data_IF_679717613560
#
_entry.id   IF_679717613560
#
_cell.length_a   1.000
_cell.length_b   1.000
_cell.length_c   1.000
_cell.angle_alpha   90.00
_cell.angle_beta   90.00
_cell.angle_gamma   90.00
#
_symmetry.space_group_name_H-M   'P 1'
#
loop_
_entity.id
_entity.type
_entity.pdbx_description
1 polymer ?
#
# COMPACT_ATOMS: atom_id res chain seq x y z
N UNK A 1 13.49 -6.38 -1.27
CA UNK A 1 12.30 -5.34 -1.52
C UNK A 1 12.04 -5.12 -2.37
N UNK A 2 13.23 -4.71 -3.61
CA UNK A 2 13.26 -3.98 -4.81
C UNK A 2 12.03 -4.13 -5.38
N UNK A 3 11.81 -5.26 -5.83
CA UNK A 3 10.71 -5.28 -6.81
C UNK A 3 9.61 -5.19 -6.53
N UNK A 4 9.18 -4.95 -4.82
CA UNK A 4 7.82 -4.58 -3.94
C UNK A 4 8.16 -3.13 -4.53
N UNK A 5 9.39 -2.40 -4.59
CA UNK A 5 9.01 -0.92 -4.67
C UNK A 5 8.98 -0.73 -5.62
N UNK A 6 9.70 -1.30 -6.84
CA UNK A 6 9.38 -0.82 -7.89
C UNK A 6 7.89 -0.79 -8.12
N UNK A 7 7.20 -2.22 -8.08
CA UNK A 7 5.67 -2.06 -8.22
C UNK A 7 5.22 -1.01 -7.46
N UNK A 8 5.38 -0.77 -6.41
CA UNK A 8 4.45 0.25 -5.19
C UNK A 8 5.31 1.74 -6.74
N UNK A 9 6.07 1.71 -7.00
CA UNK A 9 6.28 3.30 -7.95
C UNK A 9 5.48 3.25 -9.12
N UNK A 10 5.56 1.69 -9.78
CA UNK A 10 4.74 1.89 -11.44
C UNK A 10 3.09 2.41 -10.68
N UNK A 11 2.81 1.42 -9.63
CA UNK A 11 1.29 1.70 -8.63
C UNK A 11 1.21 3.20 -8.63
N UNK A 12 1.45 3.68 -8.26
CA UNK A 12 1.61 5.42 -7.80
C UNK A 12 1.80 6.48 -9.25
N UNK A 13 2.75 5.93 -9.41
CA UNK A 13 2.38 6.78 -10.72
C UNK A 13 1.46 6.37 -11.75
N UNK A 14 1.01 4.78 -11.86
CA UNK A 14 -0.65 4.94 -12.86
C UNK A 14 -1.94 5.67 -11.72
N UNK A 15 -1.70 5.63 -10.73
CA UNK A 15 -2.54 5.95 -9.75
C UNK A 15 -2.61 7.69 -9.73
N UNK A 16 -1.42 8.78 -9.97
CA UNK A 16 -1.49 9.54 -9.80
C UNK A 16 -1.96 10.69 -11.38
N UNK A 17 -1.19 9.86 -12.56
CA UNK A 17 -1.35 9.91 -14.13
C UNK A 17 -3.33 9.91 -14.29
N UNK A 18 -4.08 8.65 -13.10
CA UNK A 18 -5.44 8.94 -13.07
C UNK A 18 -5.92 9.70 -12.42
N UNK A 19 -5.55 10.13 -11.47
CA UNK A 19 -6.22 10.85 -10.31
C UNK A 19 -5.25 12.18 -10.66
N UNK A 20 -5.17 12.78 -11.66
CA UNK A 20 -3.88 14.17 -11.29
C UNK A 20 -4.43 15.60 -10.22
N UNK A 21 -5.62 15.57 -10.15
CA UNK A 21 -6.22 16.18 -9.08
C UNK A 21 -5.67 16.67 -7.70
N UNK A 22 -5.11 14.99 -7.45
CA UNK A 22 -4.36 14.69 -6.35
C UNK A 22 -2.93 15.17 -5.88
N UNK A 23 -2.35 15.42 -7.11
CA UNK A 23 -0.75 15.73 -7.17
C UNK A 23 -1.10 17.32 -7.36
N UNK A 24 -2.31 17.77 -7.42
CA UNK A 24 -2.34 19.48 -7.64
C UNK A 24 -2.55 20.10 -6.42
N UNK A 25 -2.84 19.40 -5.48
CA UNK A 25 -3.29 19.92 -4.21
C UNK A 25 -1.98 20.43 -3.52
N UNK A 26 -0.75 19.90 -3.63
CA UNK A 26 0.24 20.89 -3.15
C UNK A 26 1.10 21.21 -4.44
N UNK A 27 1.40 22.81 -4.15
CA UNK A 27 2.13 23.20 -5.06
C UNK A 27 3.32 22.46 -5.59
N UNK A 28 3.73 22.98 -6.78
CA UNK A 28 4.88 22.77 -6.95
C UNK A 28 5.25 21.19 -7.18
N UNK A 29 4.29 20.19 -6.38
CA UNK A 29 5.03 18.57 -6.19
C UNK A 29 4.94 17.99 -8.20
N UNK A 30 5.84 17.00 -8.03
CA UNK A 30 6.02 16.48 -9.42
C UNK A 30 5.65 15.02 -8.91
N UNK A 31 4.95 13.99 -9.97
CA UNK A 31 4.97 12.61 -9.61
C UNK A 31 6.28 11.94 -9.30
N UNK A 32 7.62 12.62 -10.04
CA UNK A 32 8.84 11.63 -9.48
C UNK A 32 9.23 12.50 -8.07
N UNK A 33 9.22 13.73 -7.69
CA UNK A 33 9.32 14.21 -5.91
C UNK A 33 8.71 13.50 -5.36
N UNK A 34 7.30 13.09 -5.74
CA UNK A 34 6.48 12.46 -4.60
C UNK A 34 6.86 10.78 -4.69
N UNK A 35 7.48 10.39 -5.94
CA UNK A 35 7.57 8.92 -5.69
C UNK A 35 9.48 8.83 -5.06
N UNK A 36 10.54 10.24 -5.13
CA UNK A 36 10.99 9.94 -4.51
C UNK A 36 10.85 10.82 -2.61
N UNK A 37 10.03 10.80 -2.28
CA UNK A 37 9.49 10.97 -1.08
C UNK A 37 9.02 10.22 -0.50
N UNK A 38 7.97 9.26 -0.70
CA UNK A 38 7.99 7.88 -0.25
C UNK A 38 8.68 6.98 -0.35
N UNK A 39 9.36 6.93 -1.66
CA UNK A 39 10.00 5.59 -1.31
C UNK A 39 11.79 5.66 -0.75
N UNK A 40 11.79 6.04 0.30
CA UNK A 40 13.42 6.61 0.82
C UNK A 40 13.70 5.32 2.12
N UNK A 41 14.68 5.08 1.61
CA UNK A 41 15.22 3.84 3.11
C UNK A 41 16.35 4.23 3.78
N UNK A 42 16.66 4.59 4.50
CA UNK A 42 15.47 4.10 5.89
C UNK A 42 14.18 4.98 5.77
N UNK A 43 13.08 4.42 6.17
CA UNK A 43 12.06 5.50 6.47
C UNK A 43 12.32 6.67 7.93
N UNK A 44 12.94 7.77 7.54
CA UNK A 44 13.55 8.69 8.51
C UNK A 44 12.42 9.29 8.62
N UNK A 45 11.71 10.24 7.72
CA UNK A 45 10.81 11.08 7.56
C UNK A 45 9.37 10.91 7.55
N UNK A 46 9.15 11.74 8.64
CA UNK A 46 6.85 11.73 9.07
C UNK A 46 6.72 12.93 8.35
N UNK A 47 5.42 12.78 7.63
CA UNK A 47 4.90 13.89 6.65
C UNK A 47 4.00 14.89 7.29
N UNK A 48 4.29 16.35 7.93
CA UNK A 48 2.77 16.66 8.26
C UNK A 48 1.62 16.84 7.93
N UNK A 49 1.76 17.06 6.40
CA UNK A 49 0.58 16.78 5.47
C UNK A 49 -0.02 15.00 6.12
N UNK A 50 0.67 14.29 6.18
CA UNK A 50 -0.26 12.98 6.92
C UNK A 50 -0.70 12.95 8.12
N UNK A 51 -0.23 14.00 9.26
CA UNK A 51 -0.45 13.96 10.47
C UNK A 51 0.56 12.81 11.27
N UNK A 52 1.64 12.82 10.37
CA UNK A 52 2.54 12.20 11.22
C UNK A 52 2.32 10.80 10.97
N UNK A 53 1.38 10.26 10.54
CA UNK A 53 0.75 8.94 10.19
C UNK A 53 1.67 7.82 9.22
N UNK A 54 1.50 6.79 9.58
CA UNK A 54 2.28 5.73 8.85
C UNK A 54 1.65 4.18 9.14
N UNK A 55 1.76 3.43 8.11
CA UNK A 55 1.11 2.48 8.00
C UNK A 55 -0.27 2.31 7.41
N UNK A 56 -0.90 1.16 8.21
CA UNK A 56 -2.64 1.49 7.74
C UNK A 56 -3.43 3.07 8.13
N UNK A 57 -3.06 3.40 8.82
CA UNK A 57 -3.40 5.04 9.70
C UNK A 57 -3.70 6.02 8.84
N UNK A 58 -1.87 5.77 8.05
CA UNK A 58 -2.09 6.82 6.90
C UNK A 58 -2.80 6.34 5.60
N UNK A 59 -3.03 5.38 5.27
CA UNK A 59 -4.05 4.73 4.30
C UNK A 59 -5.23 4.70 5.11
N UNK A 60 -5.99 4.92 5.97
CA UNK A 60 -7.18 5.29 6.62
C UNK A 60 -7.10 6.44 6.59
N UNK A 61 -6.34 7.60 7.10
CA UNK A 61 -6.25 9.02 6.66
C UNK A 61 -6.58 9.13 5.19
N UNK A 62 -6.34 8.93 4.18
CA UNK A 62 -6.18 8.64 2.81
C UNK A 62 -7.57 8.68 1.99
N UNK A 63 -8.28 7.75 3.02
CA UNK A 63 -10.27 7.43 2.96
C UNK A 63 -10.53 8.16 3.62
N UNK A 64 -10.13 9.20 4.31
CA UNK A 64 -11.38 9.74 5.41
C UNK A 64 -11.97 11.11 4.68
N UNK A 65 -13.18 11.31 4.50
CA UNK A 65 -13.94 11.70 3.93
C UNK A 65 -13.47 13.18 3.80
N UNK A 66 -12.94 13.73 5.07
CA UNK A 66 -12.50 15.29 5.24
C UNK A 66 -11.31 15.37 5.21
N UNK A 67 -10.56 14.28 4.62
CA UNK A 67 -9.17 14.95 4.28
C UNK A 67 -8.99 15.31 3.08
N UNK A 68 -8.65 16.97 3.28
CA UNK A 68 -8.19 17.51 1.95
C UNK A 68 -7.08 17.39 1.46
N UNK A 69 -6.03 16.85 2.14
CA UNK A 69 -4.91 16.47 1.89
C UNK A 69 -4.62 15.55 0.34
N UNK A 70 -3.35 15.56 -0.34
CA UNK A 70 -3.28 14.60 -1.32
C UNK A 70 -3.58 12.94 -1.06
N UNK A 71 -4.17 12.59 -1.22
CA UNK A 71 -4.52 11.14 -0.58
C UNK A 71 -3.79 10.00 -1.63
N UNK A 72 -3.35 10.28 -2.75
CA UNK A 72 -2.63 9.32 -3.44
C UNK A 72 -0.74 8.90 -3.16
N UNK A 73 -0.59 10.36 -1.66
CA UNK A 73 0.19 10.43 -1.19
C UNK A 73 0.33 9.75 0.26
N UNK A 74 -1.00 10.05 0.72
CA UNK A 74 -1.12 9.47 1.62
C UNK A 74 -1.28 7.83 1.72
N UNK A 75 -2.13 7.22 0.91
CA UNK A 75 -2.16 5.85 0.48
C UNK A 75 -1.44 5.02 0.33
N UNK A 76 -0.38 6.08 -0.88
CA UNK A 76 0.94 4.68 -0.97
C UNK A 76 1.77 4.90 0.10
N UNK A 77 2.56 6.09 0.76
CA UNK A 77 2.92 6.27 1.82
C UNK A 77 2.65 5.12 2.81
N UNK A 78 1.67 5.24 3.17
CA UNK A 78 1.14 4.51 4.36
C UNK A 78 1.05 2.64 3.79
N UNK A 79 0.85 2.17 2.44
CA UNK A 79 0.85 1.20 1.55
C UNK A 79 2.73 0.67 1.63
N UNK A 80 3.45 1.69 1.22
CA UNK A 80 5.23 1.53 1.37
C UNK A 80 5.63 1.22 3.03
N UNK A 81 5.28 2.23 4.18
CA UNK A 81 5.55 1.50 5.35
C UNK A 81 5.17 0.47 5.92
N UNK A 82 3.62 0.36 5.91
CA UNK A 82 3.23 -1.12 6.05
C UNK A 82 4.08 -2.35 5.81
N UNK A 83 4.86 -2.34 4.15
CA UNK A 83 5.47 -3.45 3.73
C UNK A 83 7.01 -3.26 4.80
N UNK A 84 7.10 -1.87 4.30
CA UNK A 84 8.36 -2.12 5.01
C UNK A 84 8.72 -2.30 6.26
N UNK A 85 7.85 -1.93 7.28
CA UNK A 85 7.21 -2.66 8.65
C UNK A 85 7.43 -4.25 8.58
N UNK A 86 6.74 -4.70 7.46
CA UNK A 86 6.56 -6.74 7.41
C UNK A 86 7.99 -6.87 7.32
N UNK A 87 8.52 -6.44 6.50
CA UNK A 87 10.24 -6.96 6.31
C UNK A 87 11.17 -6.15 7.85
N UNK A 88 10.47 -5.79 8.82
CA UNK A 88 11.49 -5.80 10.19
C UNK A 88 12.06 -4.12 10.19
N UNK A 89 11.68 -3.35 9.22
CA UNK A 89 12.27 -1.80 8.79
C UNK A 89 13.44 -2.48 8.43
N UNK A 90 13.91 -2.74 7.79
CA UNK A 90 14.83 -2.91 6.65
C UNK A 90 15.07 -2.74 4.83
N UNK A 91 16.08 -1.80 4.82
CA UNK A 91 16.12 -1.86 3.52
C UNK A 91 16.62 -2.90 2.62
N UNK A 92 17.38 -3.37 3.24
CA UNK A 92 18.06 -4.62 2.67
C UNK A 92 18.01 -6.30 3.68
N UNK A 93 17.84 -7.18 2.67
CA UNK A 93 17.59 -8.53 3.69
C UNK A 93 18.85 -9.58 3.16
N UNK A 94 19.54 -9.84 4.32
CA UNK A 94 20.41 -10.85 4.90
C UNK A 94 20.03 -11.85 5.06
N UNK A 95 20.57 -12.93 4.18
CA UNK A 95 20.03 -14.16 4.54
C UNK A 95 19.63 -14.89 6.00
N UNK A 96 20.70 -13.98 6.94
CA UNK A 96 20.75 -14.41 8.37
C UNK A 96 19.40 -13.55 8.92
N UNK A 97 18.98 -12.59 8.52
CA UNK A 97 17.73 -11.75 8.88
C UNK A 97 16.68 -12.26 9.08
N UNK A 98 15.86 -12.67 10.37
CA UNK A 98 14.71 -13.59 10.26
C UNK A 98 13.27 -12.36 10.59
N UNK A 99 12.98 -12.95 9.59
CA UNK A 99 11.46 -12.36 9.55
C UNK A 99 9.74 -12.79 10.45
N UNK A 100 9.26 -11.92 10.44
CA UNK A 100 7.89 -12.06 11.46
C UNK A 100 6.97 -12.68 10.26
N UNK A 101 6.80 -14.24 10.04
CA UNK A 101 5.61 -14.66 8.76
C UNK A 101 4.40 -14.28 8.75
N UNK A 102 4.15 -14.04 10.07
CA UNK A 102 2.67 -13.67 10.31
C UNK A 102 3.00 -12.27 9.77
N UNK A 103 3.64 -11.19 10.42
CA UNK A 103 3.65 -9.58 9.40
C UNK A 103 3.69 -9.95 7.64
N UNK A 104 4.18 -11.00 7.11
CA UNK A 104 4.31 -10.75 5.77
C UNK A 104 3.34 -11.33 5.35
N UNK A 105 2.39 -12.45 6.11
CA UNK A 105 1.15 -12.69 5.71
C UNK A 105 -0.34 -11.66 5.59
N UNK A 106 -0.20 -10.93 7.09
CA UNK A 106 -0.86 -9.46 7.55
C UNK A 106 -0.43 -8.57 6.56
N UNK A 107 0.48 -8.09 5.86
CA UNK A 107 0.68 -7.01 4.62
C UNK A 107 0.20 -7.79 3.58
N UNK A 108 0.21 -9.20 3.16
CA UNK A 108 -0.44 -9.74 1.76
C UNK A 108 -2.03 -9.14 2.13
N UNK A 109 -3.12 -9.93 3.60
CA UNK A 109 -3.92 -9.90 3.79
C UNK A 109 -4.60 -7.90 3.31
N UNK A 110 -3.87 -7.24 4.05
CA UNK A 110 -3.88 -5.77 3.93
C UNK A 110 -3.81 -5.03 2.69
N UNK A 111 -3.30 -5.99 1.47
CA UNK A 111 -3.39 -5.00 0.47
C UNK A 111 -4.48 -5.35 -0.25
N UNK A 112 -5.26 -6.59 0.19
CA UNK A 112 -6.42 -7.14 -0.20
C UNK A 112 -7.52 -6.10 -0.33
N UNK A 113 -7.86 -5.85 1.52
CA UNK A 113 -8.21 -4.49 2.05
C UNK A 113 -8.17 -3.55 1.73
N UNK A 114 -6.88 -2.55 0.94
CA UNK A 114 -6.81 -1.85 0.60
C UNK A 114 -7.18 -1.49 -0.96
N UNK A 115 -6.98 -2.66 -1.65
CA UNK A 115 -7.71 -2.96 -2.92
C UNK A 115 -9.30 -3.01 -3.01
N UNK A 116 -10.36 -3.68 -1.87
CA UNK A 116 -11.16 -3.33 -1.28
C UNK A 116 -11.83 -1.78 -1.31
N UNK A 117 -11.00 -1.24 -0.41
CA UNK A 117 -11.58 -0.15 -0.03
C UNK A 117 -11.32 1.10 -1.13
N UNK A 118 -10.10 0.66 -1.81
CA UNK A 118 -10.18 1.80 -3.66
C UNK A 118 -11.50 1.45 -4.44
N UNK A 119 -12.11 0.07 -4.58
CA UNK A 119 -13.24 0.26 -4.95
C UNK A 119 -14.26 0.31 -4.62
N UNK A 120 -14.65 0.66 -3.18
CA UNK A 120 -15.25 0.64 -2.38
C UNK A 120 -15.86 1.82 -1.58
N UNK A 121 -15.18 2.79 -1.44
CA UNK A 121 -14.82 3.69 -0.70
C UNK A 121 -15.37 4.95 -1.81
N UNK A 122 -16.70 5.39 -1.42
CA UNK A 122 -16.94 6.49 -2.49
C UNK A 122 -17.31 8.31 -1.81
N UNK A 123 -17.18 9.02 -2.22
CA UNK A 123 -17.56 10.30 -2.07
C UNK A 123 -19.34 10.79 -1.88
N UNK A 124 -19.85 11.34 -1.28
CA UNK A 124 -20.84 11.73 -1.02
C UNK A 124 -21.89 11.81 -2.20
N UNK A 125 -21.16 11.86 -3.43
CA UNK A 125 -21.66 11.99 -4.80
C UNK A 125 -21.47 10.80 -5.51
N UNK A 126 -21.50 9.73 -4.48
CA UNK A 126 -21.60 8.54 -5.54
C UNK A 126 -19.77 8.13 -5.99
N UNK A 127 -19.08 8.90 -6.26
CA UNK A 127 -17.71 8.97 -7.24
C UNK A 127 -16.74 8.31 -6.00
N UNK A 128 -15.97 7.03 -6.16
CA UNK A 128 -14.77 6.49 -5.56
C UNK A 128 -13.76 7.79 -5.37
N UNK A 129 -13.39 7.63 -4.06
CA UNK A 129 -12.42 8.49 -3.74
C UNK A 129 -10.96 8.84 -4.32
N UNK A 130 -10.25 7.32 -4.99
CA UNK A 130 -9.72 6.96 -5.84
C UNK A 130 -10.15 6.41 -6.90
N UNK A 131 -9.69 7.12 -8.08
CA UNK A 131 -10.13 5.97 -9.69
C UNK A 131 -8.36 4.83 -9.65
N UNK A 132 -9.14 4.11 -10.28
CA UNK A 132 -8.72 2.73 -10.81
C UNK A 132 -8.42 2.53 -11.84
N UNK A 133 -9.19 1.43 -12.52
CA UNK A 133 -9.75 1.00 -13.16
C UNK A 133 -11.33 1.66 -14.01
N UNK A 134 -11.35 2.68 -14.98
CA UNK A 134 -12.31 2.70 -15.60
C UNK A 134 -13.54 1.63 -15.93
N UNK A 135 -14.67 1.68 -15.85
CA UNK A 135 -15.52 0.95 -16.37
C UNK A 135 -16.42 1.02 -17.57
N UNK A 136 -16.17 2.12 -18.23
CA UNK A 136 -17.24 2.75 -19.07
C UNK A 136 -17.17 2.46 -20.78
N UNK A 137 -16.01 1.58 -21.06
CA UNK A 137 -15.78 0.89 -22.27
C UNK A 137 -15.42 -0.37 -21.93
N UNK A 138 -16.32 -1.41 -22.89
CA UNK A 138 -16.28 -2.84 -23.26
C UNK A 138 -15.41 -3.18 -22.98
N UNK A 139 -13.87 -2.65 -22.32
CA UNK A 139 -12.38 -3.42 -22.35
C UNK A 139 -11.69 -3.33 -20.52
N UNK A 140 -11.71 -4.49 -19.94
CA UNK A 140 -11.51 -3.97 -18.89
C UNK A 140 -9.69 -3.91 -18.52
N UNK A 141 -9.51 -2.96 -18.47
CA UNK A 141 -7.91 -2.60 -18.65
C UNK A 141 -7.77 -2.92 -16.68
N UNK A 142 -7.29 -4.36 -16.58
CA UNK A 142 -7.00 -5.10 -15.43
C UNK A 142 -5.41 -4.92 -15.03
N UNK A 143 -4.65 -3.59 -15.96
CA UNK A 143 -3.61 -2.63 -15.14
C UNK A 143 -3.06 -2.85 -13.61
N UNK A 144 -3.93 -2.24 -13.04
CA UNK A 144 -3.77 -2.18 -11.81
C UNK A 144 -3.79 -3.49 -10.94
N UNK A 145 -4.84 -4.15 -10.95
CA UNK A 145 -4.93 -5.83 -11.15
C UNK A 145 -3.82 -6.60 -10.58
N UNK A 146 -3.39 -6.31 -11.94
CA UNK A 146 -1.78 -6.85 -12.02
C UNK A 146 -0.52 -7.01 -10.90
N UNK A 147 -0.85 -5.46 -11.04
CA UNK A 147 0.33 -4.77 -9.82
C UNK A 147 -0.36 -5.60 -8.58
N UNK A 148 -1.69 -5.02 -7.94
CA UNK A 148 -1.93 -5.76 -6.83
C UNK A 148 -1.65 -7.31 -6.52
N UNK A 149 -2.30 -7.87 -8.01
CA UNK A 149 -1.37 -9.60 -7.44
C UNK A 149 -0.64 -10.19 -7.34
N UNK A 150 0.81 -9.04 -7.75
CA UNK A 150 2.09 -9.38 -7.93
C UNK A 150 2.23 -9.12 -6.76
N UNK A 151 1.90 -7.84 -5.84
CA UNK A 151 2.21 -7.66 -4.52
C UNK A 151 1.78 -8.17 -3.48
N UNK A 152 0.68 -9.04 -3.71
CA UNK A 152 -0.05 -9.62 -2.00
C UNK A 152 0.77 -11.38 -2.88
N UNK A 153 1.13 -11.53 -3.75
CA UNK A 153 2.10 -13.26 -4.06
C UNK A 153 3.12 -12.55 -3.59
N UNK A 154 4.16 -11.82 -3.86
CA UNK A 154 5.33 -11.32 -3.01
C UNK A 154 5.38 -11.81 -1.46
N UNK A 155 4.46 -10.89 -1.00
CA UNK A 155 3.95 -11.19 0.64
C UNK A 155 3.85 -12.58 1.45
N UNK A 156 2.61 -12.55 0.45
CA UNK A 156 2.26 -14.13 0.53
C UNK A 156 3.93 -15.88 0.21
N UNK A 157 4.42 -15.24 -0.52
CA UNK A 157 5.35 -16.31 -0.84
C UNK A 157 6.61 -15.91 0.21
N UNK A 158 6.99 -14.93 0.39
CA UNK A 158 7.85 -14.59 1.82
C UNK A 158 7.34 -15.11 3.13
N UNK A 159 6.10 -15.06 3.49
CA UNK A 159 5.55 -15.23 4.53
C UNK A 159 5.75 -17.00 4.91
N UNK A 160 5.27 -17.87 3.71
CA UNK A 160 5.69 -18.87 3.44
C UNK A 160 6.99 -19.29 3.93
N UNK A 161 8.24 -18.73 2.85
CA UNK A 161 9.43 -18.97 3.06
C UNK A 161 10.18 -18.97 4.42
N UNK A 162 9.65 -17.67 5.45
CA UNK A 162 9.78 -17.43 6.08
C UNK A 162 9.50 -18.62 7.26
N UNK A 163 7.84 -18.96 7.29
CA UNK A 163 7.27 -20.02 8.14
C UNK A 163 8.13 -21.25 7.85
N UNK A 164 8.32 -21.36 7.19
CA UNK A 164 9.01 -22.98 6.80
C UNK A 164 10.39 -22.90 7.06
N UNK A 165 11.41 -21.73 6.84
CA UNK A 165 12.42 -21.89 7.76
C UNK A 165 11.94 -21.44 8.86
N UNK A 166 11.44 -21.31 9.94
CA UNK A 166 11.27 -20.97 11.10
C UNK A 166 10.99 -21.80 12.05
N UNK A 167 9.77 -22.93 11.49
CA UNK A 167 8.87 -23.96 11.61
C UNK A 167 7.38 -23.45 12.87
N UNK A 168 7.09 -21.83 12.64
CA UNK A 168 6.10 -20.92 13.38
C UNK A 168 5.21 -21.01 12.66
N UNK A 169 3.96 -21.86 12.64
CA UNK A 169 2.56 -21.60 12.13
C UNK A 169 2.15 -20.63 11.49
N UNK A 170 2.07 -20.16 10.17
CA UNK A 170 0.62 -18.99 9.77
C UNK A 170 -0.69 -19.17 10.67
N UNK A 171 -0.85 -17.72 11.35
CA UNK A 171 -2.22 -17.67 11.49
C UNK A 171 -3.21 -17.20 10.45
N UNK A 172 -4.11 -18.14 9.61
CA UNK A 172 -4.68 -17.59 8.92
C UNK A 172 -6.19 -16.54 9.24
N UNK A 173 -6.40 -16.26 8.64
CA UNK A 173 -7.63 -15.67 8.89
C UNK A 173 -8.32 -15.33 7.49
N UNK A 174 -9.38 -15.71 7.72
CA UNK A 174 -10.55 -15.58 7.10
C UNK A 174 -10.94 -14.23 6.97
N UNK A 175 -10.57 -13.40 6.08
CA UNK A 175 -11.15 -12.13 6.07
C UNK A 175 -11.88 -11.76 4.65
N UNK A 176 -12.94 -11.24 4.67
CA UNK A 176 -13.79 -10.39 4.02
C UNK A 176 -13.30 -9.17 3.43
N UNK A 177 -13.44 -8.70 2.84
CA UNK A 177 -13.18 -7.61 1.73
C UNK A 177 -14.00 -6.42 2.49
N UNK A 178 -13.80 -5.42 3.66
CA UNK A 178 -15.01 -4.95 4.46
C UNK A 178 -14.19 -4.41 5.85
N UNK A 179 -13.22 -5.91 6.45
CA UNK A 179 -12.96 -5.38 7.70
C UNK A 179 -11.60 -4.23 8.02
N UNK A 180 -11.43 -4.07 9.08
CA UNK A 180 -9.99 -3.61 9.92
C UNK A 180 -9.08 -4.00 9.21
N UNK A 181 -7.64 -3.41 9.00
CA UNK A 181 -6.38 -3.79 8.61
C UNK A 181 -6.02 -4.30 9.84
N UNK A 182 -5.11 -5.94 9.60
CA UNK A 182 -4.78 -6.55 10.20
C UNK A 182 -3.28 -5.93 10.90
N UNK A 183 -2.96 -5.66 12.29
CA UNK A 183 -1.67 -5.26 13.13
C UNK A 183 -0.26 -6.36 12.08
N UNK A 184 0.53 -5.06 11.98
CA UNK A 184 2.07 -5.32 11.62
C UNK A 184 2.57 -5.20 12.80
N UNK A 185 3.08 -6.62 13.67
CA UNK A 185 3.93 -5.99 15.12
C UNK A 185 5.38 -6.02 14.82
N UNK A 186 6.02 -5.37 15.82
CA UNK A 186 7.35 -5.42 16.25
C UNK A 186 7.92 -6.84 16.56
#
# INVERSE_FOLDING_TARGET
>A
MDEVVDLLKELTTKLYKKNPYELHKVYGQTINSRLNQIFICPVDKKFKELEYKECTDAILLGFDPEFEGDRIFALMHGLYTMIYKSYNSKCELFMLDYLDAQNLYNSARNIEIFVWRLNTRKKADGRLFVLTNSFENEIKNLSYERIFGKLISLQDIMAKITSDRTGRIIKKTIQFAGMSFLPIGF
#
